data_IF_284534658027
#
_entry.id   IF_284534658027
#
_cell.length_a   1.000
_cell.length_b   1.000
_cell.length_c   1.000
_cell.angle_alpha   90.00
_cell.angle_beta   90.00
_cell.angle_gamma   90.00
#
_symmetry.space_group_name_H-M   'P 1'
#
loop_
_entity.id
_entity.type
_entity.pdbx_description
1 polymer ?
#
# COMPACT_ATOMS: atom_id res chain seq x y z
N UNK A 1 -9.42 41.04 34.25
CA UNK A 1 -8.46 40.72 33.36
C UNK A 1 -8.89 39.02 33.46
N UNK A 2 -9.23 38.48 32.64
CA UNK A 2 -9.61 36.77 32.73
C UNK A 2 -7.86 36.48 32.03
N UNK A 3 -7.10 35.46 32.87
CA UNK A 3 -5.63 35.24 32.49
C UNK A 3 -5.92 34.11 31.71
N UNK A 4 -6.71 34.04 30.72
CA UNK A 4 -6.81 32.52 30.34
C UNK A 4 -6.09 32.11 29.02
N UNK A 5 -5.43 31.46 28.79
CA UNK A 5 -4.72 31.40 27.25
C UNK A 5 -6.04 30.79 26.25
N UNK A 6 -5.90 31.62 25.02
CA UNK A 6 -7.16 30.94 24.37
C UNK A 6 -6.80 29.47 23.47
N UNK A 7 -8.34 28.79 23.42
CA UNK A 7 -7.98 27.29 23.23
C UNK A 7 -7.29 27.37 21.86
N UNK A 8 -6.01 26.39 21.40
CA UNK A 8 -6.21 25.52 20.15
C UNK A 8 -7.00 25.75 19.31
N UNK A 9 -6.66 25.95 18.45
CA UNK A 9 -7.53 25.81 17.05
C UNK A 9 -7.77 24.46 17.11
N UNK A 10 -9.05 23.65 16.58
CA UNK A 10 -9.63 22.69 16.43
C UNK A 10 -8.42 21.93 15.11
N UNK A 11 -7.73 20.99 15.45
CA UNK A 11 -7.14 20.07 14.33
C UNK A 11 -8.29 18.71 13.81
N UNK A 12 -7.82 18.75 12.26
CA UNK A 12 -8.34 18.17 11.51
C UNK A 12 -7.78 16.81 11.19
N UNK A 13 -7.87 15.88 12.34
CA UNK A 13 -6.32 14.65 11.80
C UNK A 13 -6.84 14.03 10.20
N UNK A 14 -5.68 14.17 9.38
CA UNK A 14 -5.30 13.70 7.88
C UNK A 14 -5.27 12.34 8.55
N UNK A 15 -6.08 11.57 6.98
CA UNK A 15 -5.23 10.09 7.12
C UNK A 15 -3.93 10.71 6.53
N UNK A 16 -3.20 9.31 6.44
CA UNK A 16 -2.03 9.16 5.30
C UNK A 16 -2.47 8.85 4.68
N UNK A 17 -1.61 9.36 3.00
CA UNK A 17 -1.89 8.57 1.90
C UNK A 17 -1.78 7.24 2.24
N UNK A 18 -2.28 6.10 1.38
CA UNK A 18 -1.71 4.61 0.77
C UNK A 18 -0.70 5.03 0.73
N UNK A 19 0.33 3.74 1.24
CA UNK A 19 1.49 3.31 0.85
C UNK A 19 1.49 2.63 -0.68
N UNK A 20 0.57 1.93 -1.00
CA UNK A 20 0.32 1.05 -2.26
C UNK A 20 0.18 2.24 -3.51
N UNK A 21 -1.06 2.95 -3.18
CA UNK A 21 -1.34 3.73 -4.54
C UNK A 21 -1.18 5.41 -4.40
N UNK A 22 -0.27 5.62 -3.66
CA UNK A 22 -0.81 7.12 -2.81
C UNK A 22 -1.96 7.91 -3.02
N UNK A 23 -2.96 7.23 -3.33
CA UNK A 23 -4.35 7.98 -2.50
C UNK A 23 -4.59 7.98 -1.35
N UNK A 24 -5.82 9.40 -1.09
CA UNK A 24 -6.31 9.56 0.03
C UNK A 24 -6.37 7.87 0.83
N UNK A 25 -6.58 7.81 2.83
CA UNK A 25 -7.00 6.62 3.24
C UNK A 25 -8.12 7.42 4.30
N UNK A 26 -9.13 6.48 4.48
CA UNK A 26 -10.27 6.54 5.57
C UNK A 26 -9.89 5.92 6.84
N UNK A 27 -9.97 6.97 8.21
CA UNK A 27 -10.54 5.94 9.42
C UNK A 27 -11.53 5.51 9.35
N UNK A 28 -11.50 4.05 9.69
CA UNK A 28 -12.70 3.23 10.06
C UNK A 28 -12.13 2.43 10.87
N UNK A 29 -13.00 1.92 11.85
CA UNK A 29 -13.43 1.14 13.21
C UNK A 29 -11.67 1.08 13.10
N UNK A 30 -10.98 1.68 13.78
CA UNK A 30 -9.18 2.16 14.60
C UNK A 30 -8.38 1.60 13.57
N UNK A 31 -8.54 1.48 11.90
CA UNK A 31 -7.76 1.02 10.92
C UNK A 31 -7.79 2.61 10.14
N UNK A 32 -6.56 2.77 9.36
CA UNK A 32 -6.60 3.03 7.94
C UNK A 32 -7.14 2.36 7.07
N UNK A 33 -7.59 2.77 5.80
CA UNK A 33 -7.94 1.93 5.07
C UNK A 33 -8.16 3.03 3.74
N UNK A 34 -8.02 2.02 2.20
CA UNK A 34 -8.03 2.51 1.47
C UNK A 34 -8.50 1.71 0.23
N UNK A 35 -9.67 2.58 -0.15
CA UNK A 35 -11.05 2.01 -1.10
C UNK A 35 -10.75 1.43 -2.36
N UNK A 36 -8.93 1.69 -2.76
CA UNK A 36 -8.78 1.55 -4.14
C UNK A 36 -8.20 0.17 -3.90
N UNK A 37 -7.27 0.24 -3.16
CA UNK A 37 -6.31 -1.06 -2.71
C UNK A 37 -6.77 -1.95 -2.10
N UNK A 38 -8.46 -1.61 -0.77
CA UNK A 38 -8.49 -2.93 -0.32
C UNK A 38 -7.93 -2.80 0.53
N UNK A 39 -6.74 -2.22 0.81
CA UNK A 39 -5.53 -2.51 2.10
C UNK A 39 -6.40 -2.02 3.10
N UNK A 40 -5.33 -2.40 4.60
CA UNK A 40 -5.87 -1.61 5.45
C UNK A 40 -4.77 -1.69 6.74
N UNK A 41 -4.87 -0.91 7.36
CA UNK A 41 -3.38 -1.51 9.05
C UNK A 41 -3.99 -0.26 9.92
N UNK A 42 -3.98 -0.60 11.30
CA UNK A 42 -3.87 -0.42 12.37
C UNK A 42 -3.87 1.14 12.81
N UNK A 43 -5.05 1.76 13.26
CA UNK A 43 -4.19 3.43 13.71
C UNK A 43 -3.16 3.15 15.17
N UNK A 44 -3.36 2.11 15.73
CA UNK A 44 -2.20 1.88 17.43
C UNK A 44 -1.07 1.57 16.78
N UNK A 45 -0.87 0.74 15.46
CA UNK A 45 0.54 -0.18 15.53
C UNK A 45 0.43 -1.87 15.58
N UNK A 46 -0.77 -2.18 16.48
CA UNK A 46 -1.41 -3.13 17.60
C UNK A 46 -1.15 -4.31 16.81
N UNK A 47 -0.81 -5.52 16.76
CA UNK A 47 -0.84 -6.69 15.77
C UNK A 47 0.17 -7.10 14.63
N UNK A 48 1.25 -5.95 14.23
CA UNK A 48 2.04 -6.19 13.24
C UNK A 48 2.88 -6.99 13.18
N UNK A 49 3.27 -7.95 12.62
CA UNK A 49 4.50 -8.97 12.75
C UNK A 49 5.68 -8.64 11.72
N UNK A 50 6.90 -9.23 11.62
CA UNK A 50 7.77 -9.14 10.91
C UNK A 50 7.03 -9.41 9.40
N UNK A 51 7.51 -8.90 8.47
CA UNK A 51 7.00 -8.95 7.00
C UNK A 51 5.11 -8.37 6.65
N UNK A 52 4.79 -8.19 8.08
CA UNK A 52 3.73 -7.39 7.45
C UNK A 52 3.74 -5.78 7.33
N UNK A 53 2.84 -4.78 7.04
CA UNK A 53 2.95 -4.06 6.13
C UNK A 53 3.01 -2.81 6.40
N UNK A 54 3.59 -2.67 8.21
CA UNK A 54 4.02 -1.90 8.56
C UNK A 54 5.73 -1.72 9.15
N UNK A 55 6.33 -2.96 8.51
CA UNK A 55 7.86 -2.66 8.99
C UNK A 55 8.07 -2.01 7.32
N UNK A 56 8.83 -1.06 7.51
CA UNK A 56 9.34 -0.59 6.11
C UNK A 56 10.65 -0.80 5.67
N UNK A 57 11.10 -1.67 7.25
CA UNK A 57 12.70 -2.58 6.52
C UNK A 57 12.17 -4.00 5.91
N UNK A 58 11.22 -4.54 5.70
CA UNK A 58 10.71 -5.44 4.92
C UNK A 58 11.08 -4.97 3.81
N UNK A 59 11.90 -6.10 3.21
CA UNK A 59 12.62 -5.95 1.77
C UNK A 59 11.82 -6.26 0.92
N UNK A 60 11.53 -5.26 -0.54
CA UNK A 60 10.65 -5.35 -1.10
C UNK A 60 11.02 -5.89 -2.87
N UNK A 61 10.51 -6.97 -3.23
CA UNK A 61 11.31 -7.60 -4.66
C UNK A 61 11.15 -6.17 -5.37
N UNK A 62 11.99 -6.17 -6.81
CA UNK A 62 12.10 -5.36 -7.71
C UNK A 62 10.74 -5.57 -8.99
N UNK A 63 10.13 -6.91 -8.73
CA UNK A 63 9.08 -6.86 -9.69
C UNK A 63 7.60 -6.39 -9.25
N UNK A 64 7.07 -5.87 -10.14
CA UNK A 64 5.53 -4.81 -10.34
C UNK A 64 4.84 -5.54 -11.24
N UNK A 65 3.51 -5.36 -10.86
CA UNK A 65 2.53 -6.59 -11.58
C UNK A 65 1.51 -4.81 -12.03
N UNK A 66 1.09 -5.32 -12.87
CA UNK A 66 -0.31 -4.21 -13.09
C UNK A 66 -1.52 -5.68 -13.59
N UNK A 67 -1.86 -5.75 -12.07
CA UNK A 67 -2.87 -7.52 -12.84
C UNK A 67 -3.99 -7.34 -14.07
N UNK A 68 -4.36 -5.96 -13.87
CA UNK A 68 -5.71 -5.26 -14.35
C UNK A 68 -5.46 -4.58 -15.66
N UNK A 69 -4.20 -4.34 -16.21
CA UNK A 69 -3.98 -3.41 -17.39
C UNK A 69 -5.13 -3.64 -18.85
N UNK A 70 -4.86 -5.10 -18.50
CA UNK A 70 -6.09 -5.72 -20.03
C UNK A 70 -7.71 -5.53 -19.65
N UNK A 71 -8.07 -5.20 -18.23
CA UNK A 71 -9.30 -4.87 -18.00
C UNK A 71 -10.17 -3.98 -18.76
N UNK A 72 -11.23 -4.02 -19.25
CA UNK A 72 -12.46 -3.38 -19.82
C UNK A 72 -12.93 -2.37 -19.37
N UNK A 73 -12.79 -0.93 -20.32
CA UNK A 73 -12.65 0.67 -20.00
C UNK A 73 -13.63 0.95 -18.90
N UNK A 74 -14.89 0.02 -18.64
CA UNK A 74 -15.35 0.71 -17.39
C UNK A 74 -14.65 0.30 -16.16
N UNK A 75 -13.31 -0.54 -16.33
CA UNK A 75 -12.71 -0.65 -15.09
C UNK A 75 -11.39 0.56 -14.99
N UNK A 76 -11.23 1.56 -15.60
CA UNK A 76 -10.10 2.25 -15.97
C UNK A 76 -9.36 2.81 -14.72
N UNK A 77 -10.29 2.83 -13.75
CA UNK A 77 -9.51 3.25 -12.23
C UNK A 77 -8.61 1.92 -11.59
N UNK A 78 -9.33 0.63 -11.81
CA UNK A 78 -8.26 -0.49 -11.23
C UNK A 78 -7.01 -1.16 -12.09
N UNK A 79 -7.35 -0.23 -13.72
CA UNK A 79 -6.20 -0.43 -14.65
C UNK A 79 -4.54 0.18 -14.00
N UNK A 80 -4.68 0.78 -13.39
CA UNK A 80 -3.81 1.72 -13.02
C UNK A 80 -2.94 1.31 -12.20
N UNK A 81 -3.51 0.23 -11.43
CA UNK A 81 -3.18 -0.19 -9.60
C UNK A 81 -1.89 -1.02 -10.50
N UNK A 82 -0.83 -0.87 -9.48
CA UNK A 82 0.54 -1.30 -9.19
C UNK A 82 0.44 -2.41 -8.13
N UNK A 83 1.17 -3.73 -8.01
CA UNK A 83 1.23 -4.71 -6.93
C UNK A 83 2.66 -4.79 -6.90
N UNK A 84 3.02 -4.46 -6.21
CA UNK A 84 4.75 -4.94 -5.79
C UNK A 84 4.89 -5.30 -4.74
N UNK A 85 5.91 -6.75 -5.39
CA UNK A 85 6.08 -7.99 -4.38
C UNK A 85 6.70 -7.64 -3.31
N UNK A 86 6.25 -8.56 -1.98
CA UNK A 86 7.66 -8.84 -1.01
C UNK A 86 8.08 -9.71 -1.64
N UNK A 87 9.41 -9.49 -0.83
CA UNK A 87 10.61 -10.46 -0.59
C UNK A 87 10.58 -11.93 0.35
N UNK A 88 9.43 -12.33 0.07
CA UNK A 88 9.45 -13.41 0.86
C UNK A 88 10.65 -14.96 0.91
N UNK A 89 11.42 -15.62 1.59
CA UNK A 89 12.30 -16.14 1.51
C UNK A 89 12.00 -18.08 0.33
N UNK A 90 12.59 -17.38 -1.07
CA UNK A 90 12.66 -18.64 -1.82
C UNK A 90 11.72 -17.86 -3.26
N UNK A 91 11.17 -16.60 -2.71
CA UNK A 91 10.70 -15.54 -3.72
C UNK A 91 11.06 -15.77 -5.32
N UNK A 92 11.78 -16.03 -5.67
CA UNK A 92 12.66 -15.54 -7.00
C UNK A 92 12.37 -16.02 -8.36
N UNK A 93 11.28 -16.90 -7.88
CA UNK A 93 10.73 -17.28 -9.87
C UNK A 93 8.86 -16.78 -9.17
N UNK A 94 8.38 -16.77 -8.16
CA UNK A 94 6.92 -16.54 -7.97
C UNK A 94 6.94 -15.36 -7.13
N UNK A 95 6.08 -14.26 -7.76
CA UNK A 95 5.87 -13.19 -7.29
C UNK A 95 4.81 -13.41 -6.15
N UNK A 96 4.45 -12.51 -5.09
CA UNK A 96 3.28 -12.01 -4.42
C UNK A 96 2.91 -10.95 -4.35
N UNK A 97 1.32 -10.67 -4.05
CA UNK A 97 1.06 -8.95 -3.75
C UNK A 97 1.30 -9.40 -2.14
N UNK A 98 1.10 -8.15 -2.14
CA UNK A 98 1.50 -7.83 -0.36
C UNK A 98 0.15 -8.11 0.66
N UNK A 99 -0.92 -8.06 -0.64
CA UNK A 99 -2.21 -8.69 0.69
C UNK A 99 -2.08 -10.38 0.43
N UNK A 100 -1.10 -11.44 -0.59
CA UNK A 100 -0.75 -12.78 -0.19
C UNK A 100 -2.51 -13.14 -0.61
N UNK A 101 -3.55 -12.30 -1.61
CA UNK A 101 -4.19 -12.90 -2.16
C UNK A 101 -3.90 -13.23 -3.98
N UNK A 102 -2.95 -13.23 -4.27
CA UNK A 102 -2.40 -13.18 -5.85
C UNK A 102 -1.02 -13.41 -5.81
N UNK A 103 -0.48 -13.90 -6.64
CA UNK A 103 0.74 -14.57 -7.05
C UNK A 103 0.88 -14.50 -8.66
N UNK A 104 2.27 -13.85 -9.12
CA UNK A 104 2.71 -13.76 -10.47
C UNK A 104 3.61 -14.20 -10.27
N UNK A 105 4.18 -14.03 -12.28
CA UNK A 105 5.40 -15.11 -12.61
C UNK A 105 5.98 -13.87 -13.63
N UNK A 106 7.41 -13.83 -13.14
CA UNK A 106 8.27 -12.42 -13.86
C UNK A 106 8.19 -12.91 -15.50
N UNK A 107 7.28 -13.84 -15.77
CA UNK A 107 7.43 -13.61 -17.60
C UNK A 107 5.87 -12.98 -17.50
N UNK A 108 5.03 -12.43 -16.57
CA UNK A 108 3.79 -11.98 -17.01
C UNK A 108 4.15 -10.80 -17.92
N UNK A 109 3.14 -10.73 -18.87
CA UNK A 109 3.40 -9.80 -19.81
C UNK A 109 3.15 -7.91 -19.08
N UNK A 110 2.25 -7.76 -18.12
CA UNK A 110 1.84 -6.83 -16.77
C UNK A 110 3.09 -6.99 -16.24
N UNK A 111 4.18 -7.68 -15.96
CA UNK A 111 4.79 -6.88 -15.12
C UNK A 111 6.20 -6.45 -16.05
N UNK A 112 6.57 -4.97 -14.46
CA UNK A 112 7.71 -4.66 -14.42
C UNK A 112 8.69 -4.99 -13.67
N UNK A 113 9.77 -4.36 -13.86
CA UNK A 113 11.33 -4.31 -13.07
C UNK A 113 10.89 -2.74 -12.60
N UNK A 114 11.16 -2.25 -11.27
CA UNK A 114 12.01 -1.18 -10.71
C UNK A 114 13.40 -0.92 -10.85
N UNK A 115 13.90 0.01 -11.67
CA UNK A 115 15.06 0.44 -11.29
C UNK A 115 15.48 0.68 -10.59
N UNK A 116 16.49 0.64 -9.43
CA UNK A 116 16.82 1.43 -8.36
C UNK A 116 16.84 2.92 -8.45
N UNK A 117 16.56 3.88 -8.33
CA UNK A 117 16.82 5.11 -8.26
C UNK A 117 18.67 5.18 -7.56
N UNK A 118 19.64 5.24 -8.52
CA UNK A 118 20.68 5.15 -8.19
C UNK A 118 21.14 6.71 -7.72
N UNK A 119 21.39 6.45 -6.21
CA UNK A 119 21.97 7.43 -5.41
C UNK A 119 22.90 7.99 -5.48
#
# INVERSE_FOLDING_TARGET
MTNTRPAPPPLEPVAPPCSICATETAVIDNSFQCDRCECSWPLDGIGIEDGDWDNPDTEQCRSVIQPFADAPARYDDIRAVNHRCYREHGHDLRHTNPDLSGTWSSDDPNVREIQEATR
#
